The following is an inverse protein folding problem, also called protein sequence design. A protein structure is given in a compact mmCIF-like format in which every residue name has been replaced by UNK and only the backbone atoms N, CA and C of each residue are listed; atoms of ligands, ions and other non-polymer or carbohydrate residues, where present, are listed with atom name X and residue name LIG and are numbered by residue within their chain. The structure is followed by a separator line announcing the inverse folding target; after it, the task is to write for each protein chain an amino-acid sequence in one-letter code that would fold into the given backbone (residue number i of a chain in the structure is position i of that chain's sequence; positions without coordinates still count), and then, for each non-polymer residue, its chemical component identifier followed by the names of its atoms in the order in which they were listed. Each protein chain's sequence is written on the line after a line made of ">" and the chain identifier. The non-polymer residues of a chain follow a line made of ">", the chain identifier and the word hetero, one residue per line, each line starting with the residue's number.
data_IF_690517173398
#
_entry.id   IF_690517173398
#
_cell.length_a   1.000
_cell.length_b   1.000
_cell.length_c   1.000
_cell.angle_alpha   90.00
_cell.angle_beta   90.00
_cell.angle_gamma   90.00
#
_symmetry.space_group_name_H-M   'P 1'
#
loop_
_entity.id
_entity.type
_entity.pdbx_description
1 polymer ?
#
# COMPACT_ATOMS: atom_id res chain seq x y z
N UNK A 1 -28.53 2.52 -0.90
CA UNK A 1 -28.11 1.24 -0.36
C UNK A 1 -26.30 1.54 0.21
N UNK A 2 -26.47 1.80 1.33
CA UNK A 2 -25.17 2.04 2.25
C UNK A 2 -24.50 0.76 2.61
N UNK A 3 -23.92 0.28 1.47
CA UNK A 3 -22.95 -1.35 1.52
C UNK A 3 -22.15 -0.98 2.83
N UNK A 4 -22.31 -1.91 3.87
CA UNK A 4 -21.67 -1.89 5.09
C UNK A 4 -20.45 -2.94 4.89
N UNK A 5 -19.41 -2.19 4.55
CA UNK A 5 -18.48 -3.01 4.38
C UNK A 5 -17.61 -3.35 6.48
N UNK A 6 -18.53 -3.57 6.99
CA UNK A 6 -18.28 -3.45 8.80
C UNK A 6 -17.80 -4.58 9.37
N UNK A 7 -18.02 -5.49 8.69
CA UNK A 7 -17.40 -7.16 9.55
C UNK A 7 -17.03 -7.95 8.55
N UNK A 8 -15.14 -8.03 8.53
CA UNK A 8 -14.74 -8.75 8.15
C UNK A 8 -14.31 -9.37 9.42
N UNK A 9 -14.73 -11.11 9.51
CA UNK A 9 -15.01 -11.70 10.62
C UNK A 9 -13.50 -12.40 10.89
N UNK A 10 -13.34 -12.20 12.08
CA UNK A 10 -11.96 -12.85 12.85
C UNK A 10 -11.39 -13.75 12.29
N UNK A 11 -12.23 -15.15 11.47
CA UNK A 11 -12.01 -15.78 11.11
C UNK A 11 -11.25 -15.60 9.58
N UNK A 12 -11.60 -14.90 9.06
CA UNK A 12 -11.51 -14.52 7.99
C UNK A 12 -9.89 -13.57 7.79
N UNK A 13 -9.90 -12.71 9.14
CA UNK A 13 -8.55 -11.91 9.10
C UNK A 13 -7.23 -13.17 9.26
N UNK A 14 -7.67 -13.76 10.63
CA UNK A 14 -7.28 -15.57 10.46
C UNK A 14 -5.92 -15.85 9.15
N UNK A 15 -7.17 -16.54 8.41
CA UNK A 15 -7.11 -17.03 7.14
C UNK A 15 -5.97 -15.80 5.96
N UNK A 16 -6.60 -14.88 6.55
CA UNK A 16 -5.01 -14.02 5.62
C UNK A 16 -3.90 -13.95 6.04
N UNK A 17 -3.94 -13.89 7.59
CA UNK A 17 -2.52 -13.93 8.36
C UNK A 17 -1.67 -15.01 7.71
N UNK A 18 -2.20 -16.39 7.88
CA UNK A 18 -1.82 -17.56 7.91
C UNK A 18 -1.64 -17.66 5.83
N UNK A 19 -2.15 -17.10 5.21
CA UNK A 19 -1.63 -16.71 3.85
C UNK A 19 -0.19 -15.83 3.75
N UNK A 20 -0.27 -15.01 4.54
CA UNK A 20 0.63 -13.93 4.33
C UNK A 20 2.22 -14.65 5.47
N UNK A 21 1.92 -15.64 6.34
CA UNK A 21 3.28 -16.80 6.72
C UNK A 21 3.48 -17.63 6.04
N UNK A 22 2.45 -18.21 5.40
CA UNK A 22 2.82 -19.25 4.24
C UNK A 22 3.84 -18.83 3.20
N UNK A 23 3.57 -17.07 3.22
CA UNK A 23 4.13 -16.64 1.72
C UNK A 23 5.56 -15.64 2.08
N UNK A 24 6.13 -16.44 3.65
CA UNK A 24 7.56 -16.27 4.18
C UNK A 24 7.54 -14.42 4.70
N UNK A 25 5.95 -13.91 4.66
CA UNK A 25 5.97 -12.52 5.07
C UNK A 25 5.35 -12.85 6.65
N UNK A 26 6.32 -11.76 7.45
CA UNK A 26 5.26 -11.50 9.30
C UNK A 26 4.51 -10.61 9.10
N UNK A 27 3.18 -10.70 9.68
CA UNK A 27 1.97 -10.18 9.85
C UNK A 27 1.59 -10.13 11.63
N UNK A 28 1.45 -8.75 12.19
CA UNK A 28 0.63 -8.40 12.96
C UNK A 28 -0.77 -8.20 12.58
N UNK A 29 -1.68 -7.81 13.74
CA UNK A 29 -3.10 -7.68 13.77
C UNK A 29 -3.32 -6.42 14.93
N UNK A 30 -3.63 -5.64 14.68
CA UNK A 30 -3.86 -4.72 15.70
C UNK A 30 -5.99 -4.54 15.29
N UNK A 31 -6.78 -4.62 16.43
CA UNK A 31 -7.80 -3.57 16.11
C UNK A 31 -8.23 -2.21 15.90
N UNK A 32 -7.15 -1.48 16.27
CA UNK A 32 -7.99 -0.03 16.33
C UNK A 32 -6.46 0.40 15.35
N UNK A 33 -7.06 1.72 14.37
CA UNK A 33 -5.44 2.43 13.51
C UNK A 33 -4.88 3.72 14.85
N UNK A 34 -5.33 3.55 16.11
CA UNK A 34 -4.42 4.30 16.72
C UNK A 34 -3.15 3.77 17.20
N UNK A 35 -3.59 2.18 17.28
CA UNK A 35 -2.72 0.90 17.73
C UNK A 35 -1.24 0.89 16.60
N UNK A 36 -1.64 1.18 15.38
CA UNK A 36 -0.47 0.83 14.13
C UNK A 36 0.39 1.61 14.30
N UNK A 37 0.56 3.06 14.56
CA UNK A 37 1.96 3.51 15.00
C UNK A 37 2.87 2.67 16.11
N UNK A 38 2.38 2.58 17.00
CA UNK A 38 2.99 1.53 18.26
C UNK A 38 3.81 -0.15 17.43
N UNK A 39 2.35 -0.28 16.79
CA UNK A 39 3.48 -1.46 15.96
C UNK A 39 4.11 -1.19 14.95
N UNK A 40 3.99 -0.13 14.20
CA UNK A 40 5.13 0.18 13.22
C UNK A 40 6.90 0.31 14.11
N UNK A 41 6.37 1.54 15.50
CA UNK A 41 7.64 1.51 15.99
C UNK A 41 8.23 0.55 16.52
N UNK A 42 7.73 -0.39 17.29
CA UNK A 42 8.15 -2.01 17.27
C UNK A 42 8.84 -2.40 17.05
N UNK A 43 8.92 -2.70 15.01
CA UNK A 43 9.69 -2.92 14.03
C UNK A 43 10.94 -1.77 13.90
N UNK A 44 10.57 -0.71 14.03
CA UNK A 44 12.01 0.00 13.45
C UNK A 44 12.80 0.53 14.97
N UNK A 45 14.14 0.66 14.80
CA UNK A 45 15.20 0.88 15.34
C UNK A 45 15.63 2.65 15.29
N UNK A 46 15.49 3.31 16.21
CA UNK A 46 15.85 4.58 16.60
C UNK A 46 17.07 4.88 15.62
N UNK A 47 17.23 5.99 14.84
CA UNK A 47 18.32 6.15 13.91
C UNK A 47 18.24 5.31 12.41
N UNK A 48 17.22 4.78 12.06
CA UNK A 48 17.02 4.01 11.06
C UNK A 48 16.84 5.38 9.68
N UNK A 49 17.28 4.80 8.77
CA UNK A 49 16.86 5.58 7.78
C UNK A 49 15.38 5.16 6.83
N UNK A 50 14.66 5.92 6.87
CA UNK A 50 13.22 5.59 6.66
C UNK A 50 12.56 6.23 5.34
N UNK A 51 12.26 5.93 4.21
CA UNK A 51 11.29 5.67 3.24
C UNK A 51 9.82 5.55 3.08
N UNK A 52 9.26 6.02 2.68
CA UNK A 52 7.60 6.06 2.10
C UNK A 52 7.19 6.07 1.12
N UNK A 53 6.30 5.01 0.73
CA UNK A 53 5.61 5.07 -0.33
C UNK A 53 3.77 5.97 -0.38
N UNK A 54 3.73 6.78 -1.28
CA UNK A 54 2.23 7.55 -1.28
C UNK A 54 1.24 6.36 -1.03
N UNK A 55 0.91 7.17 0.54
CA UNK A 55 -0.35 6.26 1.26
C UNK A 55 -1.23 7.14 1.89
N UNK A 56 -2.47 6.89 1.87
CA UNK A 56 -3.25 7.83 2.75
C UNK A 56 -3.40 6.72 4.20
N UNK A 57 -3.31 5.46 3.68
CA UNK A 57 -3.43 4.65 5.16
C UNK A 57 -2.22 5.22 6.46
N UNK A 58 -0.96 5.79 5.43
CA UNK A 58 0.16 5.77 6.36
C UNK A 58 -0.03 7.17 7.63
N UNK A 59 -0.93 8.45 6.85
CA UNK A 59 -1.47 9.45 7.52
C UNK A 59 -2.34 8.78 8.09
N UNK A 60 -3.37 8.57 7.66
CA UNK A 60 -4.88 8.30 8.80
C UNK A 60 -4.55 7.21 10.12
N UNK A 61 -2.96 6.78 9.72
CA UNK A 61 -2.94 5.88 11.36
C UNK A 61 -1.79 6.25 12.13
N UNK A 62 -1.50 7.84 11.54
CA UNK A 62 -0.17 7.98 12.46
C UNK A 62 0.78 7.65 12.11
N UNK A 63 1.67 7.24 11.26
CA UNK A 63 2.73 6.07 10.75
C UNK A 63 3.69 7.32 9.95
N UNK A 64 2.91 7.96 9.45
CA UNK A 64 3.88 8.91 8.72
C UNK A 64 3.91 10.47 9.69
N UNK A 65 3.52 10.35 10.69
CA UNK A 65 3.77 11.51 11.73
C UNK A 65 5.13 10.81 12.89
N UNK A 66 4.90 9.29 12.91
CA UNK A 66 6.10 8.46 13.85
C UNK A 66 7.27 8.91 12.86
N UNK A 67 7.07 8.42 11.81
CA UNK A 67 8.50 8.44 11.26
C UNK A 67 9.20 10.01 11.12
N UNK A 68 8.02 11.21 11.10
CA UNK A 68 8.40 12.87 10.83
C UNK A 68 9.29 12.91 12.61
N UNK A 69 8.99 12.63 13.52
CA UNK A 69 9.41 13.14 15.11
C UNK A 69 10.74 13.41 15.39
N UNK A 70 12.03 12.95 14.34
CA UNK A 70 12.53 13.14 14.63
C UNK A 70 13.88 12.66 15.12
N UNK A 71 13.53 11.12 15.54
CA UNK A 71 14.29 9.86 16.04
C UNK A 71 14.89 8.96 14.72
N UNK A 72 14.42 9.31 13.53
CA UNK A 72 14.98 8.52 12.52
C UNK A 72 15.26 9.65 11.17
N UNK A 73 16.25 8.93 10.66
CA UNK A 73 16.20 9.88 8.74
C UNK A 73 15.37 9.64 7.97
N UNK A 74 14.61 10.47 8.27
CA UNK A 74 13.33 10.79 6.80
C UNK A 74 13.76 10.84 6.24
N UNK A 75 13.47 10.24 5.10
CA UNK A 75 14.08 10.56 3.31
C UNK A 75 12.61 11.26 2.83
N UNK A 76 11.92 12.53 2.86
CA UNK A 76 10.84 13.08 3.27
C UNK A 76 10.29 13.64 1.68
N UNK A 77 9.65 12.56 1.42
CA UNK A 77 9.40 12.73 -0.43
C UNK A 77 8.19 13.88 -0.51
N UNK A 78 7.81 14.26 0.81
CA UNK A 78 6.34 15.21 1.01
C UNK A 78 6.62 16.60 0.92
N UNK A 79 8.23 16.94 1.45
CA UNK A 79 9.02 18.53 1.77
C UNK A 79 8.40 19.53 0.74
N UNK A 80 7.98 20.30 1.40
CA UNK A 80 6.99 21.84 -0.02
C UNK A 80 8.35 22.09 -0.15
N UNK A 81 8.39 22.83 -1.25
CA UNK A 81 9.33 23.52 -2.13
C UNK A 81 9.82 22.69 -3.04
N UNK A 82 10.19 21.14 -2.55
CA UNK A 82 11.10 20.06 -3.58
C UNK A 82 10.77 20.85 -5.44
N UNK A 83 12.17 20.92 -6.22
CA UNK A 83 12.08 21.20 -7.61
C UNK A 83 11.80 18.93 -7.97
N UNK A 84 11.13 18.93 -9.05
CA UNK A 84 11.10 17.87 -10.01
C UNK A 84 12.20 16.81 -9.90
N UNK A 85 13.38 17.51 -9.61
CA UNK A 85 14.56 17.19 -10.04
C UNK A 85 15.05 16.09 -8.19
N UNK A 86 14.66 16.82 -7.46
CA UNK A 86 14.71 16.91 -5.56
C UNK A 86 13.73 15.41 -5.29
N UNK A 87 12.43 16.16 -5.75
CA UNK A 87 12.02 14.78 -6.26
C UNK A 87 12.22 13.75 -6.43
N UNK A 88 12.71 13.53 -7.61
CA UNK A 88 12.83 12.14 -8.11
C UNK A 88 14.62 12.08 -7.28
N UNK A 89 15.37 12.33 -6.69
CA UNK A 89 16.20 12.46 -5.97
C UNK A 89 15.88 11.73 -4.65
N UNK A 90 14.58 12.43 -4.34
CA UNK A 90 14.71 11.35 -2.73
C UNK A 90 13.28 10.29 -3.06
N UNK A 91 13.21 9.88 -4.16
CA UNK A 91 12.27 8.75 -4.34
C UNK A 91 12.88 7.48 -4.90
N UNK A 92 14.17 8.52 -5.36
CA UNK A 92 15.86 7.14 -6.04
C UNK A 92 16.35 6.76 -4.45
N UNK A 93 16.55 7.40 -3.72
CA UNK A 93 16.96 7.36 -2.18
C UNK A 93 16.21 6.38 -1.45
N UNK A 94 15.07 6.29 -1.52
CA UNK A 94 14.46 5.39 -1.04
C UNK A 94 14.64 3.96 -1.13
N UNK A 95 15.96 3.95 -2.45
CA UNK A 95 16.47 2.50 -2.35
C UNK A 95 17.07 1.63 -1.30
N UNK A 96 18.08 3.15 -0.69
CA UNK A 96 19.18 2.52 0.23
C UNK A 96 18.67 2.91 1.89
N UNK A 97 17.37 2.96 1.94
CA UNK A 97 17.07 3.27 3.37
C UNK A 97 16.66 2.06 3.72
N UNK A 98 17.32 1.63 4.98
CA UNK A 98 16.72 0.98 5.96
C UNK A 98 15.56 -0.11 6.15
N UNK A 99 14.56 1.05 6.23
CA UNK A 99 13.45 0.60 6.00
C UNK A 99 12.53 1.43 5.15
N UNK A 100 11.28 0.68 4.26
CA UNK A 100 10.56 0.87 3.58
C UNK A 100 8.98 0.82 4.02
N UNK A 101 8.43 1.97 4.10
CA UNK A 101 7.05 1.90 4.85
C UNK A 101 6.09 2.21 3.23
N UNK A 102 4.44 1.48 3.31
CA UNK A 102 3.86 1.64 2.37
C UNK A 102 2.57 0.92 2.82
N UNK A 103 1.60 1.25 2.55
CA UNK A 103 0.31 0.67 2.21
C UNK A 103 0.27 -0.74 0.72
N UNK A 104 -0.96 -1.35 1.36
CA UNK A 104 -0.87 -2.51 -0.37
C UNK A 104 -2.34 -1.90 -0.93
N UNK A 105 -2.11 -1.96 -2.31
CA UNK A 105 -3.77 -1.80 -2.61
C UNK A 105 -4.61 -3.05 -2.65
N UNK A 106 -4.37 -4.32 -2.51
CA UNK A 106 -4.91 -5.12 -2.29
C UNK A 106 -3.93 -6.47 -1.16
N UNK A 107 -5.37 -7.45 -0.38
CA UNK A 107 -3.98 -8.35 0.18
C UNK A 107 -5.66 -9.62 -0.14
N UNK A 108 -4.93 -10.72 -0.46
CA UNK A 108 -5.83 -11.73 -0.99
C UNK A 108 -6.10 -12.81 0.49
N UNK A 109 -6.97 -13.86 0.13
CA UNK A 109 -6.88 -14.80 1.56
C UNK A 109 -5.85 -15.69 1.56
N UNK A 110 -5.35 -15.62 0.15
CA UNK A 110 -3.90 -16.65 0.31
C UNK A 110 -2.76 -16.07 0.75
N UNK A 111 -2.67 -14.82 0.93
CA UNK A 111 -1.64 -13.92 1.35
C UNK A 111 -0.60 -12.98 0.02
N UNK A 112 -1.26 -13.17 -1.05
CA UNK A 112 -0.88 -12.64 -2.21
C UNK A 112 -0.76 -10.77 -1.75
N UNK A 113 0.02 -10.36 -1.86
CA UNK A 113 -0.32 -9.07 -2.59
C UNK A 113 0.07 -8.31 -3.61
N UNK A 114 -1.20 -7.56 -3.65
CA UNK A 114 -1.30 -6.52 -5.16
C UNK A 114 -1.08 -5.29 -5.04
N UNK A 115 -0.21 -4.26 -5.81
CA UNK A 115 0.09 -3.47 -6.41
C UNK A 115 -0.15 -2.61 -7.38
N UNK A 116 -0.66 -1.41 -7.94
CA UNK A 116 -0.65 -1.18 -8.84
C UNK A 116 0.16 0.53 -8.93
N UNK A 117 1.01 0.48 -9.83
CA UNK A 117 1.66 1.69 -9.73
C UNK A 117 1.45 2.77 -10.89
N UNK A 118 1.38 3.76 -11.70
CA UNK A 118 1.46 4.50 -12.43
C UNK A 118 3.28 4.82 -12.58
N UNK A 119 4.23 5.60 -11.66
CA UNK A 119 5.51 5.49 -11.77
C UNK A 119 6.14 4.48 -10.95
N UNK A 120 5.85 3.46 -10.77
CA UNK A 120 6.77 2.31 -10.32
C UNK A 120 7.51 2.75 -8.63
N UNK A 121 7.06 4.52 -8.62
CA UNK A 121 7.94 4.82 -7.11
C UNK A 121 7.32 4.05 -5.70
N UNK A 122 6.05 3.26 -5.72
CA UNK A 122 6.28 2.57 -4.45
C UNK A 122 6.40 1.25 -4.53
N UNK A 123 5.80 0.91 -6.03
CA UNK A 123 6.78 -0.68 -6.46
C UNK A 123 8.20 -1.42 -6.31
N UNK A 124 8.74 -0.40 -6.94
CA UNK A 124 10.22 -0.67 -6.93
C UNK A 124 11.01 -0.53 -6.10
N UNK A 125 10.90 0.11 -4.79
CA UNK A 125 12.00 0.42 -3.46
C UNK A 125 10.66 -1.16 -2.63
N UNK A 126 9.79 -1.68 -3.27
CA UNK A 126 8.75 -2.53 -2.30
C UNK A 126 9.77 -3.70 -2.67
N UNK A 127 10.11 -4.42 -4.29
CA UNK A 127 10.26 -5.26 -4.12
C UNK A 127 12.11 -5.60 -4.52
N UNK A 128 12.68 -4.17 -4.54
CA UNK A 128 14.20 -4.08 -4.60
C UNK A 128 14.94 -3.55 -3.56
N UNK A 129 14.55 -2.59 -3.27
CA UNK A 129 15.13 -1.70 -1.89
C UNK A 129 15.76 -2.22 -0.91
N UNK A 130 15.04 -1.47 0.24
CA UNK A 130 15.26 -1.71 1.65
C UNK A 130 15.49 -3.32 2.37
N UNK A 131 15.80 -3.47 3.11
CA UNK A 131 16.04 -4.93 3.56
C UNK A 131 14.94 -5.32 4.46
N UNK A 132 14.40 -3.93 4.95
CA UNK A 132 12.94 -4.34 5.53
C UNK A 132 11.72 -3.77 5.09
N UNK A 133 10.89 -4.22 4.76
CA UNK A 133 9.32 -3.55 4.17
C UNK A 133 8.18 -3.81 5.53
N UNK A 134 7.77 -2.63 5.50
CA UNK A 134 6.57 -2.55 6.71
C UNK A 134 5.52 -2.26 5.72
N UNK A 135 4.12 -3.09 5.38
CA UNK A 135 3.04 -2.76 5.08
C UNK A 135 1.98 -2.43 6.01
N UNK A 136 1.47 -1.43 5.48
CA UNK A 136 0.29 -1.20 6.70
C UNK A 136 -1.28 -0.79 6.13
N UNK A 137 -1.95 -2.26 6.49
CA UNK A 137 -3.08 -2.17 5.29
C UNK A 137 -4.48 -2.36 6.45
N UNK A 138 -5.57 -1.28 6.45
CA UNK A 138 -6.77 -2.09 6.42
C UNK A 138 -7.40 -2.96 6.60
N UNK A 139 -8.35 -3.22 7.28
CA UNK A 139 -9.05 -4.43 6.57
C UNK A 139 -10.28 -4.92 5.55
N UNK A 140 -10.51 -3.24 4.84
CA UNK A 140 -11.17 -3.34 3.64
C UNK A 140 -10.20 -3.69 2.37
N UNK A 141 -8.88 -3.48 2.65
CA UNK A 141 -7.69 -4.09 1.68
C UNK A 141 -7.65 -5.81 1.23
N UNK A 142 -8.58 -6.66 1.98
CA UNK A 142 -8.39 -7.34 1.65
C UNK A 142 -9.67 -8.21 0.63
N UNK A 143 -9.11 -8.67 0.04
CA UNK A 143 -9.48 -9.53 -1.10
C UNK A 143 -9.73 -11.13 -1.46
N UNK A 144 -11.25 -11.83 -1.95
CA UNK A 144 -10.72 -13.77 -1.89
C UNK A 144 -9.88 -14.16 -2.21
N UNK A 145 -9.00 -13.25 -3.51
CA UNK A 145 -8.57 -14.17 -4.72
C UNK A 145 -7.43 -12.75 -5.43
N UNK A 146 -7.28 -13.20 -6.64
CA UNK A 146 -6.38 -11.90 -7.43
C UNK A 146 -7.51 -11.40 -8.48
N UNK A 147 -7.99 -12.50 -8.60
CA UNK A 147 -9.31 -11.49 -9.95
C UNK A 147 -10.61 -10.25 -8.99
N UNK A 148 -10.49 -10.43 -7.93
CA UNK A 148 -11.05 -9.51 -6.61
C UNK A 148 -10.08 -8.61 -6.01
N UNK A 149 -9.00 -8.77 -5.75
CA UNK A 149 -8.09 -7.65 -5.62
C UNK A 149 -7.73 -6.87 -6.87
N UNK A 150 -8.06 -7.71 -8.19
CA UNK A 150 -7.93 -6.31 -9.45
C UNK A 150 -9.13 -5.96 -9.77
N UNK A 151 -10.56 -6.36 -9.67
CA UNK A 151 -11.66 -5.45 -9.16
C UNK A 151 -11.74 -4.78 -8.14
N UNK A 152 -11.61 -4.56 -7.50
CA UNK A 152 -11.22 -3.82 -6.03
C UNK A 152 -10.27 -2.71 -6.63
N UNK A 153 -9.10 -2.91 -7.39
CA UNK A 153 -8.50 -1.70 -7.80
C UNK A 153 -8.95 -1.06 -8.69
N UNK A 154 -9.36 -1.72 -9.75
CA UNK A 154 -10.15 -0.76 -10.49
C UNK A 154 -11.54 0.06 -10.18
N UNK A 155 -12.37 -0.35 -9.21
CA UNK A 155 -13.52 0.55 -8.61
C UNK A 155 -13.11 0.98 -7.32
N UNK A 156 -12.19 0.77 -7.18
CA UNK A 156 -12.01 1.49 -5.27
C UNK A 156 -10.77 2.12 -5.33
N UNK A 157 -9.58 1.68 -5.63
CA UNK A 157 -8.20 2.45 -5.20
C UNK A 157 -7.54 3.47 -6.25
N UNK A 158 -7.39 2.82 -7.94
CA UNK A 158 -7.36 3.69 -9.07
C UNK A 158 -8.27 4.71 -8.63
N UNK A 159 -9.41 4.77 -8.99
CA UNK A 159 -10.71 5.88 -8.99
C UNK A 159 -10.25 7.20 -7.62
N UNK A 160 -9.98 6.59 -6.75
CA UNK A 160 -9.90 6.94 -5.65
C UNK A 160 -8.40 7.98 -6.01
N UNK A 161 -7.37 7.40 -6.37
CA UNK A 161 -6.22 8.19 -6.34
C UNK A 161 -6.58 9.08 -7.41
N UNK A 162 -6.53 8.84 -8.47
CA UNK A 162 -6.97 9.69 -9.42
C UNK A 162 -7.84 10.94 -9.27
N UNK A 163 -8.98 10.49 -8.52
CA UNK A 163 -9.75 11.72 -8.45
C UNK A 163 -9.02 12.89 -6.81
N UNK A 164 -8.39 11.69 -6.03
CA UNK A 164 -7.53 12.80 -4.91
C UNK A 164 -6.19 14.36 -5.95
N UNK A 165 -5.92 13.54 -6.66
CA UNK A 165 -4.71 14.09 -7.60
C UNK A 165 -4.96 15.37 -8.25
N UNK A 166 -6.66 15.04 -8.04
CA UNK A 166 -7.22 16.04 -9.78
C UNK A 166 -7.17 16.13 -11.34
N UNK A 167 -6.81 14.67 -11.25
CA UNK A 167 -6.26 13.95 -13.04
C UNK A 167 -7.32 13.76 -13.85
N UNK A 168 -7.60 14.11 -15.25
CA UNK A 168 -8.31 13.82 -15.72
C UNK A 168 -8.35 12.41 -16.48
N UNK A 169 -8.75 11.06 -15.97
CA UNK A 169 -9.33 10.15 -16.29
C UNK A 169 -10.68 9.56 -15.93
N UNK A 170 -10.94 8.87 -17.14
CA UNK A 170 -13.09 8.64 -17.07
C UNK A 170 -12.86 7.95 -15.76
N UNK A 171 -12.17 7.40 -14.69
CA UNK A 171 -12.47 6.61 -13.63
C UNK A 171 -12.53 7.72 -12.63
N UNK A 172 -11.85 9.03 -12.61
CA UNK A 172 -12.16 9.62 -11.43
C UNK A 172 -13.52 10.68 -11.32
N UNK A 173 -13.97 10.49 -13.09
CA UNK A 173 -15.49 11.29 -13.09
C UNK A 173 -16.47 9.76 -13.14
N UNK A 174 -16.58 8.56 -13.21
CA UNK A 174 -17.16 7.57 -13.04
C UNK A 174 -17.37 6.59 -12.08
N UNK A 175 -16.41 6.69 -11.03
CA UNK A 175 -16.32 6.42 -9.94
C UNK A 175 -15.25 5.14 -9.62
N UNK A 176 -15.48 4.18 -11.64
CA UNK A 176 -15.19 3.04 -11.28
C UNK A 176 -14.50 3.08 -12.55
N UNK A 177 -13.42 2.35 -13.10
CA UNK A 177 -12.37 2.15 -14.40
C UNK A 177 -13.65 1.66 -15.48
N UNK A 178 -13.34 2.09 -16.51
CA UNK A 178 -14.46 1.68 -18.11
C UNK A 178 -13.81 0.28 -18.20
N UNK A 179 -12.68 -0.52 -17.48
CA UNK A 179 -12.82 -1.88 -18.19
C UNK A 179 -12.40 -2.50 -16.78
N UNK A 180 -13.79 -2.41 -15.35
CA UNK A 180 -13.47 -2.91 -14.52
C UNK A 180 -13.96 -4.26 -14.56
N UNK A 181 -14.81 -4.46 -15.69
CA UNK A 181 -15.31 -6.10 -16.19
C UNK A 181 -14.38 -6.82 -17.08
N UNK A 182 -13.45 -6.30 -17.46
CA UNK A 182 -12.48 -7.12 -18.26
C UNK A 182 -11.26 -8.50 -17.63
N UNK A 183 -11.34 -9.37 -17.65
CA UNK A 183 -10.61 -10.18 -17.51
C UNK A 183 -8.89 -9.87 -17.40
N UNK A 184 -8.29 -9.33 -18.39
CA UNK A 184 -7.27 -8.48 -18.71
C UNK A 184 -6.57 -7.76 -17.45
N UNK A 185 -5.97 -7.67 -16.66
CA UNK A 185 -5.33 -6.54 -15.21
C UNK A 185 -5.41 -5.49 -15.80
N UNK A 186 -4.10 -5.66 -17.10
CA UNK A 186 -3.95 -4.58 -18.02
C UNK A 186 -4.69 -3.87 -18.97
N UNK A 187 -6.10 -3.88 -18.82
CA UNK A 187 -6.77 -3.01 -19.66
C UNK A 187 -7.37 -2.18 -18.68
N UNK A 188 -7.60 -0.82 -19.53
CA UNK A 188 -8.38 0.56 -18.64
C UNK A 188 -7.98 0.98 -19.78
N UNK A 189 -8.31 2.53 -19.54
CA UNK A 189 -8.13 3.62 -20.29
C UNK A 189 -7.04 3.49 -21.13
N UNK A 190 -7.01 5.10 -22.27
CA UNK A 190 -5.99 4.93 -23.04
C UNK A 190 -5.31 6.39 -22.73
N UNK A 191 -5.76 7.01 -21.89
CA UNK A 191 -5.19 8.51 -21.84
C UNK A 191 -4.14 8.69 -20.64
N UNK A 192 -3.54 10.00 -20.93
CA UNK A 192 -2.00 10.06 -20.32
C UNK A 192 -2.41 10.95 -18.76
N UNK A 193 -3.49 10.87 -17.84
CA UNK A 193 -3.69 10.73 -16.79
C UNK A 193 -3.83 9.34 -16.29
N UNK A 194 -3.86 8.50 -17.08
CA UNK A 194 -3.78 7.05 -16.39
C UNK A 194 -2.75 6.89 -15.28
N UNK A 195 -2.81 6.25 -13.99
CA UNK A 195 -2.20 6.16 -13.22
C UNK A 195 -2.25 4.15 -13.37
N UNK A 196 -2.88 3.54 -13.86
CA UNK A 196 -2.89 1.91 -13.28
C UNK A 196 -2.23 1.79 -14.29
N UNK A 197 -0.59 1.63 -14.37
CA UNK A 197 0.62 1.52 -15.72
C UNK A 197 1.31 -0.17 -15.24
N UNK A 198 1.54 -0.16 -14.04
CA UNK A 198 2.18 -1.22 -13.95
C UNK A 198 1.95 -1.81 -12.63
N UNK A 199 1.59 -3.46 -12.51
CA UNK A 199 1.17 -4.30 -12.08
C UNK A 199 2.41 -5.07 -11.53
N UNK A 200 2.21 -5.59 -10.21
CA UNK A 200 2.88 -6.43 -9.46
C UNK A 200 1.86 -7.61 -8.50
N UNK A 201 2.10 -8.81 -8.48
CA UNK A 201 1.64 -10.08 -7.18
C UNK A 201 2.77 -10.45 -6.50
N UNK A 202 3.05 -9.63 -5.23
CA UNK A 202 3.53 -10.29 -4.25
C UNK A 202 3.31 -11.49 -3.74
N UNK A 203 3.82 -12.87 -4.65
CA UNK A 203 3.90 -14.14 -3.74
C UNK A 203 4.79 -14.42 -2.46
N UNK A 204 5.42 -15.89 -2.65
CA UNK A 204 5.99 -16.20 -1.09
C UNK A 204 7.27 -15.68 -1.66
N UNK A 205 7.99 -15.01 -0.45
CA UNK A 205 9.09 -14.03 -0.56
C UNK A 205 10.03 -15.15 -0.31
N UNK A 206 11.83 -14.60 -1.13
CA UNK A 206 12.78 -15.52 -1.21
C UNK A 206 13.18 -15.78 0.26
N UNK A 207 13.40 -14.13 0.91
CA UNK A 207 13.99 -13.90 2.68
C UNK A 207 13.27 -13.57 2.80
N UNK A 208 12.88 -14.67 3.70
CA UNK A 208 11.00 -14.80 5.25
C UNK A 208 11.69 -13.57 6.50
N UNK A 209 11.10 -13.01 6.66
CA UNK A 209 10.29 -11.64 7.38
C UNK A 209 11.01 -10.37 6.68
N UNK A 210 11.51 -10.23 5.79
CA UNK A 210 11.90 -8.96 4.43
C UNK A 210 10.28 -8.24 4.94
N UNK A 211 9.32 -8.59 4.55
CA UNK A 211 8.01 -7.70 4.09
C UNK A 211 7.51 -8.47 5.81
N UNK A 212 6.71 -7.44 6.55
CA UNK A 212 5.79 -6.98 8.04
C UNK A 212 4.70 -6.45 7.62
N UNK A 213 3.71 -7.36 7.47
CA UNK A 213 1.79 -6.59 7.22
C UNK A 213 1.73 -6.71 8.73
N UNK A 214 1.28 -5.07 8.75
CA UNK A 214 0.71 -4.40 9.96
C UNK A 214 -1.53 -4.47 9.48
N UNK A 215 -1.80 -5.32 9.80
CA UNK A 215 -3.13 -5.70 8.97
C UNK A 215 -4.13 -4.74 10.46
N UNK A 216 -4.91 -3.80 9.97
CA UNK A 216 -5.82 -2.57 10.88
C UNK A 216 -6.97 -3.01 10.43
N UNK A 217 -8.08 -3.40 12.22
CA UNK A 217 -9.69 -4.02 12.14
C UNK A 217 -10.21 -2.70 11.61
N UNK A 218 -9.54 -1.87 10.71
CA UNK A 218 -10.57 -0.65 10.54
C UNK A 218 -10.44 -0.29 8.93
N UNK A 219 -11.43 0.36 8.01
CA UNK A 219 -11.55 0.87 6.72
C UNK A 219 -10.00 1.66 6.72
N UNK A 220 -9.30 1.48 6.10
CA UNK A 220 -8.49 3.22 5.48
C UNK A 220 -8.10 2.89 4.43
N UNK A 221 -7.68 4.07 4.22
CA UNK A 221 -7.39 4.55 2.52
C UNK A 221 -8.32 4.07 1.38
N UNK A 222 -8.27 3.86 0.20
CA UNK A 222 -8.72 3.11 -0.65
C UNK A 222 -7.78 1.97 -1.84
#
# INVERSE_FOLDING_TARGET
>A
MQNSLTDISSDCIQTVMDGLRKNNMDVQYVPHKEEAAAAVASLLKEGDTIAVGGSVTLEETGVLELVQNGRYHFIDRYEDGLSDRERKDRLTEAFRSDVFLCSANAITKNGEIYQVDGLSNRIAPLVFGPDSVIIVAGINKIAADIEAAVYRVKTVTVPAIVKRRGLDAPCARLGSCIAADQKNMASGCMCDARRCCNYLVLGRQRVKGRIKVILVGETLGF
#
